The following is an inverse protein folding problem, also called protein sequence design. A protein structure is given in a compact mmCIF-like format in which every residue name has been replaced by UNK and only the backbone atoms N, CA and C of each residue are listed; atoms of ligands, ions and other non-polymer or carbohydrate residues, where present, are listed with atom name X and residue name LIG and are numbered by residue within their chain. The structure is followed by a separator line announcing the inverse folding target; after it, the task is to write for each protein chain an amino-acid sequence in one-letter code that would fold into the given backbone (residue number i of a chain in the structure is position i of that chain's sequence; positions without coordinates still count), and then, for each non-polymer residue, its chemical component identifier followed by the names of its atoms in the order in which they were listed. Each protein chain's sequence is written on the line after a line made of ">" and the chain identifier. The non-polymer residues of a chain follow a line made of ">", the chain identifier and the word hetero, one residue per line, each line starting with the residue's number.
data_IF_428816181965
#
_entry.id   IF_428816181965
#
_cell.length_a   1.000
_cell.length_b   1.000
_cell.length_c   1.000
_cell.angle_alpha   90.00
_cell.angle_beta   90.00
_cell.angle_gamma   90.00
#
_symmetry.space_group_name_H-M   'P 1'
#
loop_
_entity.id
_entity.type
_entity.pdbx_description
1 polymer ?
#
# COMPACT_ATOMS: atom_id res chain seq x y z
N UNK A 1 24.92 6.95 12.69
CA UNK A 1 23.44 7.52 11.57
C UNK A 1 23.08 5.79 11.14
N UNK A 2 22.01 5.49 11.23
CA UNK A 2 21.54 3.99 10.78
C UNK A 2 21.54 3.84 9.21
N UNK A 3 21.63 3.16 9.08
CA UNK A 3 21.16 2.72 7.31
C UNK A 3 20.48 1.93 7.37
N UNK A 4 19.40 2.78 6.88
CA UNK A 4 17.84 2.48 6.69
C UNK A 4 17.90 1.76 5.20
N UNK A 5 17.55 0.47 4.56
CA UNK A 5 16.85 0.31 3.11
C UNK A 5 15.37 0.35 2.92
N UNK A 6 15.21 1.00 2.16
CA UNK A 6 13.87 1.08 1.43
C UNK A 6 13.93 0.29 0.11
N UNK A 7 13.06 -0.99 0.07
CA UNK A 7 12.75 -1.54 -1.02
C UNK A 7 11.66 -1.41 -1.43
N UNK A 8 11.65 -1.24 -3.06
CA UNK A 8 10.02 -0.03 -4.04
C UNK A 8 10.02 1.27 -3.45
N UNK A 9 11.21 2.45 -3.78
CA UNK A 9 11.28 3.71 -3.59
C UNK A 9 11.14 4.08 -4.34
N UNK A 10 10.63 3.85 -5.84
CA UNK A 10 10.29 4.11 -6.95
C UNK A 10 8.59 4.25 -6.68
N UNK A 11 8.44 3.61 -6.37
CA UNK A 11 6.52 3.77 -5.84
C UNK A 11 6.57 4.69 -5.20
N UNK A 12 4.87 5.10 -5.16
CA UNK A 12 4.56 5.67 -4.12
C UNK A 12 4.89 6.01 -3.12
N UNK A 13 4.25 5.05 -1.89
CA UNK A 13 5.05 5.11 -0.73
C UNK A 13 5.95 5.02 -0.27
N UNK A 14 6.86 4.13 -0.89
CA UNK A 14 8.41 3.94 -0.97
C UNK A 14 9.29 5.09 -0.75
N UNK A 15 8.69 5.90 -2.29
CA UNK A 15 9.61 7.16 -2.22
C UNK A 15 9.05 8.22 -1.24
N UNK A 16 8.07 8.47 -0.70
CA UNK A 16 7.65 8.91 0.57
C UNK A 16 7.78 8.58 1.61
N UNK A 17 8.58 7.44 2.26
CA UNK A 17 9.30 7.11 3.29
C UNK A 17 10.92 7.28 3.14
N UNK A 18 11.05 7.41 1.91
CA UNK A 18 12.75 7.41 1.85
C UNK A 18 13.00 8.74 1.78
N UNK A 19 12.10 9.97 1.23
CA UNK A 19 12.21 11.38 1.36
C UNK A 19 12.44 12.01 3.08
N UNK A 20 10.66 11.36 3.54
CA UNK A 20 11.02 11.16 5.29
C UNK A 20 12.37 11.20 6.09
N UNK A 21 12.88 10.08 5.44
CA UNK A 21 14.27 9.36 6.11
C UNK A 21 15.56 10.09 5.78
N UNK A 22 15.65 10.68 4.97
CA UNK A 22 16.37 11.55 4.16
C UNK A 22 16.32 13.07 5.19
N UNK A 23 15.23 13.47 5.33
CA UNK A 23 15.14 14.89 5.60
C UNK A 23 14.94 14.56 7.42
N UNK A 24 14.67 13.42 7.99
CA UNK A 24 15.39 12.83 9.24
C UNK A 24 16.87 13.07 9.61
N UNK A 25 17.48 12.75 8.66
CA UNK A 25 18.89 12.74 8.39
C UNK A 25 19.72 11.30 8.81
N UNK A 26 18.66 10.34 8.33
CA UNK A 26 19.13 8.82 8.27
C UNK A 26 19.95 8.66 6.52
N UNK A 27 20.93 7.80 7.42
CA UNK A 27 21.31 6.99 5.59
C UNK A 27 20.82 6.20 5.32
N UNK A 28 19.80 6.14 3.58
CA UNK A 28 18.91 5.30 3.07
C UNK A 28 19.39 5.13 1.82
N UNK A 29 19.25 3.74 1.86
CA UNK A 29 19.74 3.06 0.41
C UNK A 29 18.16 2.15 -0.27
N UNK A 30 17.87 2.94 -1.37
CA UNK A 30 17.10 2.20 -2.14
C UNK A 30 17.22 1.14 -3.00
N UNK A 31 16.72 0.20 -2.67
CA UNK A 31 16.81 -1.59 -3.49
C UNK A 31 15.74 -1.47 -4.08
N UNK A 32 15.39 -1.69 -5.56
CA UNK A 32 14.70 -1.61 -6.48
C UNK A 32 15.25 -1.76 -7.79
N UNK A 33 14.48 -2.27 -9.11
CA UNK A 33 14.67 -2.88 -10.66
C UNK A 33 14.94 -0.87 -10.93
N UNK A 34 14.29 -0.17 -11.01
CA UNK A 34 14.32 0.93 -11.26
C UNK A 34 15.35 2.34 -10.62
N UNK A 35 16.04 3.27 -11.38
CA UNK A 35 16.33 4.42 -10.71
C UNK A 35 15.65 5.17 -10.17
N UNK A 36 16.13 5.69 -9.39
CA UNK A 36 15.43 7.07 -8.76
C UNK A 36 16.57 8.23 -8.43
N UNK A 37 16.35 9.10 -9.86
CA UNK A 37 17.34 9.95 -9.72
C UNK A 37 16.92 11.23 -8.63
N UNK A 38 15.93 11.59 -8.12
CA UNK A 38 14.83 12.10 -7.34
C UNK A 38 15.80 12.23 -6.07
N UNK A 39 15.81 10.58 -5.45
CA UNK A 39 16.37 10.52 -3.96
C UNK A 39 17.50 10.45 -4.12
N UNK A 40 18.48 10.15 -5.29
CA UNK A 40 19.54 10.29 -5.47
C UNK A 40 20.12 11.45 -4.99
N UNK A 41 19.65 12.16 -5.21
CA UNK A 41 20.05 13.84 -5.88
C UNK A 41 20.26 14.26 -4.41
N UNK A 42 18.47 14.12 -3.36
CA UNK A 42 18.25 13.90 -2.07
C UNK A 42 19.76 13.38 -0.98
N UNK A 43 20.56 12.81 -1.60
CA UNK A 43 21.61 11.36 -0.97
C UNK A 43 21.04 10.48 -0.64
N UNK A 44 20.41 9.59 -1.55
CA UNK A 44 20.08 8.40 -0.76
C UNK A 44 20.86 7.31 -1.38
N UNK A 45 21.68 6.35 -1.23
CA UNK A 45 22.13 5.51 -2.02
C UNK A 45 21.54 4.79 -3.02
N UNK A 46 21.75 3.96 -4.20
CA UNK A 46 20.69 3.37 -4.53
C UNK A 46 21.40 1.87 -4.94
N UNK A 47 20.89 1.05 -5.60
CA UNK A 47 21.29 -0.08 -5.43
C UNK A 47 20.21 -0.99 -6.76
N UNK A 48 20.34 -1.33 -7.86
CA UNK A 48 19.59 -2.01 -8.71
C UNK A 48 19.55 -3.77 -8.24
N UNK A 49 18.74 -4.24 -7.76
CA UNK A 49 18.10 -5.35 -7.76
C UNK A 49 16.63 -6.04 -7.77
N UNK A 50 16.48 -7.17 -8.45
CA UNK A 50 15.47 -7.80 -8.46
C UNK A 50 15.50 -8.31 -7.31
N UNK A 51 14.17 -8.50 -6.25
CA UNK A 51 13.72 -9.17 -5.25
C UNK A 51 13.93 -10.24 -5.65
N UNK A 52 12.97 -10.70 -6.28
CA UNK A 52 12.35 -12.10 -6.91
C UNK A 52 13.59 -12.98 -7.62
N UNK A 53 14.73 -12.31 -7.70
CA UNK A 53 15.67 -12.81 -9.32
C UNK A 53 17.45 -13.37 -8.58
N UNK A 54 17.15 -13.90 -7.09
CA UNK A 54 18.20 -14.63 -6.79
C UNK A 54 18.59 -14.40 -5.39
N UNK A 55 18.68 -14.94 -4.38
CA UNK A 55 19.22 -14.58 -2.61
C UNK A 55 20.73 -14.10 -2.79
N UNK A 56 21.22 -14.20 -3.52
CA UNK A 56 23.03 -13.57 -3.52
C UNK A 56 22.92 -11.96 -3.85
N UNK A 57 22.15 -11.46 -4.95
CA UNK A 57 21.80 -10.09 -5.03
C UNK A 57 21.02 -9.47 -3.82
N UNK A 58 20.10 -10.08 -3.65
CA UNK A 58 19.11 -9.56 -2.28
C UNK A 58 20.50 -9.46 -0.72
N UNK A 59 20.82 -10.55 -0.93
CA UNK A 59 21.54 -10.68 0.36
C UNK A 59 23.22 -9.34 0.31
N UNK A 60 23.26 -9.21 -0.95
CA UNK A 60 24.93 -7.83 -1.46
C UNK A 60 23.70 -6.62 -0.85
N UNK A 61 22.41 -6.47 -1.66
CA UNK A 61 21.73 -5.00 -1.81
C UNK A 61 21.43 -5.02 -0.16
N UNK A 62 21.38 -5.78 0.77
CA UNK A 62 21.21 -5.25 1.88
C UNK A 62 22.69 -5.39 3.03
N UNK A 63 23.42 -5.67 2.50
CA UNK A 63 24.72 -5.94 3.30
C UNK A 63 24.98 -4.25 3.66
N UNK A 64 25.40 -4.65 5.57
CA UNK A 64 25.66 -3.39 6.37
C UNK A 64 24.46 -2.68 6.82
N UNK A 65 22.98 -3.07 6.24
CA UNK A 65 21.64 -2.59 7.13
C UNK A 65 21.29 -2.65 8.37
N UNK A 66 20.94 -1.47 8.78
CA UNK A 66 20.41 -1.66 10.34
C UNK A 66 18.63 -2.08 10.38
N UNK A 67 17.96 -1.78 9.41
CA UNK A 67 16.80 -1.90 9.18
C UNK A 67 16.32 -1.83 8.14
N UNK A 68 15.31 -2.28 7.74
CA UNK A 68 14.74 -3.13 6.11
C UNK A 68 13.56 -2.50 6.23
N UNK A 69 12.49 -1.10 5.16
CA UNK A 69 11.40 -1.07 5.14
C UNK A 69 11.18 -1.99 3.93
N UNK A 70 10.66 -2.74 3.67
CA UNK A 70 10.36 -3.49 2.94
C UNK A 70 8.41 -3.55 2.05
N UNK A 71 8.47 -2.37 1.33
CA UNK A 71 7.42 -1.66 0.52
C UNK A 71 7.48 -2.34 -0.81
N UNK A 72 8.48 -2.57 -1.21
CA UNK A 72 8.22 -3.67 -2.43
C UNK A 72 7.11 -4.58 -2.47
N UNK A 73 6.05 -3.93 -3.59
CA UNK A 73 5.11 -5.19 -4.46
C UNK A 73 4.75 -5.16 -5.46
N UNK A 74 4.39 -6.56 -5.89
CA UNK A 74 3.33 -6.37 -6.92
C UNK A 74 1.67 -5.49 -6.83
N UNK A 75 1.66 -4.57 -6.71
CA UNK A 75 -0.03 -3.71 -6.53
C UNK A 75 -0.76 -3.99 -7.94
N UNK A 76 -1.87 -3.50 -7.61
CA UNK A 76 -2.83 -3.87 -8.66
C UNK A 76 -3.78 -4.97 -8.66
N UNK A 77 -5.08 -5.16 -9.58
CA UNK A 77 -5.88 -6.71 -9.65
C UNK A 77 -5.96 -6.72 -10.80
N UNK A 78 -4.43 -7.36 -12.04
CA UNK A 78 -4.69 -7.95 -12.07
C UNK A 78 -3.54 -8.36 -12.80
N UNK A 79 -3.27 -9.01 -13.68
CA UNK A 79 -1.99 -10.51 -13.74
C UNK A 79 -2.32 -11.69 -13.54
N UNK A 80 -1.07 -12.89 -13.64
CA UNK A 80 -0.67 -14.05 -13.39
C UNK A 80 -0.59 -14.44 -11.43
N UNK A 81 -1.09 -15.14 -10.80
CA UNK A 81 -0.76 -15.86 -9.88
C UNK A 81 0.53 -15.82 -9.66
N UNK A 82 1.40 -16.59 -10.47
CA UNK A 82 2.49 -16.67 -10.87
C UNK A 82 3.68 -15.14 -10.62
N UNK A 83 2.68 -14.51 -11.00
CA UNK A 83 3.47 -13.17 -11.47
C UNK A 83 3.42 -11.91 -9.60
N UNK A 84 2.16 -12.79 -9.42
CA UNK A 84 1.78 -12.04 -7.64
C UNK A 84 2.96 -12.83 -7.08
N UNK A 85 3.04 -13.68 -7.09
CA UNK A 85 3.83 -14.56 -6.23
C UNK A 85 5.42 -14.93 -5.61
N UNK A 86 5.41 -14.36 -7.23
CA UNK A 86 7.23 -13.98 -7.30
C UNK A 86 7.72 -12.58 -7.28
N UNK A 87 6.82 -11.62 -6.98
CA UNK A 87 6.93 -10.65 -6.90
C UNK A 87 6.55 -10.07 -5.03
N UNK A 88 5.92 -11.07 -4.48
CA UNK A 88 4.86 -10.39 -3.00
C UNK A 88 5.70 -12.11 -2.40
N UNK A 89 5.66 -13.04 -2.70
CA UNK A 89 6.08 -13.98 -1.51
C UNK A 89 7.15 -14.56 -1.66
N UNK A 90 8.02 -14.85 -2.78
CA UNK A 90 9.31 -15.43 -3.30
C UNK A 90 10.36 -13.73 -2.68
N UNK A 91 10.01 -12.54 -3.47
CA UNK A 91 11.01 -11.54 -3.35
C UNK A 91 11.41 -11.33 -1.12
N UNK A 92 9.74 -11.11 -0.73
CA UNK A 92 9.46 -11.28 0.67
C UNK A 92 10.41 -12.31 1.32
N UNK A 93 10.15 -13.36 0.67
CA UNK A 93 11.04 -15.05 1.58
C UNK A 93 12.46 -14.54 1.75
N UNK A 94 13.33 -13.80 0.09
CA UNK A 94 14.85 -14.11 0.07
C UNK A 94 14.55 -11.95 0.86
N UNK A 95 13.72 -11.19 1.08
CA UNK A 95 14.43 -10.36 1.85
C UNK A 95 14.56 -10.25 3.25
N UNK A 96 13.88 -11.70 3.73
CA UNK A 96 13.57 -12.03 5.53
C UNK A 96 15.31 -12.87 5.00
N UNK A 97 15.57 -13.96 4.57
CA UNK A 97 16.44 -14.74 4.09
C UNK A 97 18.03 -13.56 4.22
N UNK A 98 18.02 -12.50 3.42
CA UNK A 98 18.89 -11.66 3.05
C UNK A 98 18.76 -10.98 4.91
N UNK A 99 17.90 -10.16 5.19
CA UNK A 99 17.96 -9.82 6.16
C UNK A 99 18.93 -10.66 7.90
N UNK A 100 18.53 -11.64 7.98
CA UNK A 100 19.22 -12.85 8.57
C UNK A 100 20.69 -13.24 8.29
N UNK A 101 20.79 -13.01 7.21
CA UNK A 101 22.17 -13.30 6.70
C UNK A 101 23.18 -12.52 7.01
N UNK A 102 22.70 -10.66 6.57
CA UNK A 102 23.40 -10.01 7.06
C UNK A 102 23.50 -9.20 8.43
N UNK A 103 22.58 -10.19 9.25
CA UNK A 103 21.98 -9.63 11.20
C UNK A 103 21.40 -8.42 10.89
N UNK A 104 20.58 -8.00 10.37
CA UNK A 104 19.63 -6.77 10.20
C UNK A 104 18.44 -7.22 11.58
N UNK A 105 18.72 -6.02 12.07
CA UNK A 105 17.87 -6.23 13.69
C UNK A 105 16.17 -6.20 13.28
N UNK A 106 15.53 -5.11 12.26
CA UNK A 106 14.56 -5.20 11.84
C UNK A 106 13.87 -4.59 10.76
N UNK A 107 12.90 -5.91 10.46
CA UNK A 107 11.59 -5.57 9.69
C UNK A 107 10.09 -4.87 9.75
N UNK A 108 10.50 -4.15 9.13
CA UNK A 108 9.22 -3.45 8.56
C UNK A 108 8.56 -4.05 7.17
N UNK A 109 7.34 -4.81 7.09
CA UNK A 109 6.77 -5.08 5.81
C UNK A 109 5.23 -4.14 5.45
N UNK A 110 5.00 -3.53 4.50
CA UNK A 110 4.21 -3.21 3.95
C UNK A 110 2.83 -4.21 3.69
N UNK A 111 1.88 -4.15 4.27
CA UNK A 111 1.39 -5.68 4.22
C UNK A 111 -0.35 -4.56 3.29
N UNK A 112 -1.54 -5.18 3.54
CA UNK A 112 -2.96 -4.44 2.90
C UNK A 112 -4.18 -5.06 3.78
N UNK A 113 -4.89 -4.16 3.97
CA UNK A 113 -6.24 -4.70 4.18
C UNK A 113 -6.64 -5.41 3.90
N UNK A 114 -6.60 -6.17 2.40
CA UNK A 114 -7.29 -6.90 1.61
C UNK A 114 -6.99 -8.41 2.13
N UNK A 115 -5.80 -8.56 2.40
CA UNK A 115 -5.63 -9.57 3.33
C UNK A 115 -6.67 -10.33 4.46
N UNK A 116 -7.48 -9.88 4.62
CA UNK A 116 -8.90 -10.20 6.09
C UNK A 116 -9.85 -9.85 4.87
N UNK A 117 -10.15 -9.17 3.71
CA UNK A 117 -11.00 -8.94 2.68
C UNK A 117 -11.90 -10.06 1.91
N UNK A 118 -13.05 -10.76 2.28
CA UNK A 118 -13.31 -11.82 1.29
C UNK A 118 -14.35 -11.41 0.86
N UNK A 119 -14.49 -9.94 0.73
CA UNK A 119 -15.68 -9.60 -0.42
C UNK A 119 -17.15 -8.84 0.50
N UNK A 120 -17.34 -8.93 1.58
CA UNK A 120 -18.32 -8.34 2.59
C UNK A 120 -18.23 -7.02 2.92
N UNK A 121 -19.25 -6.37 3.53
CA UNK A 121 -18.75 -5.30 4.44
C UNK A 121 -17.72 -5.38 5.74
N UNK A 122 -16.49 -4.74 6.06
CA UNK A 122 -15.85 -4.68 7.00
C UNK A 122 -15.72 -3.74 7.44
N UNK A 123 -16.64 -3.50 8.58
CA UNK A 123 -16.76 -2.13 9.53
C UNK A 123 -16.31 -2.82 11.00
N UNK A 124 -15.18 -1.30 10.98
CA UNK A 124 -14.21 -2.15 12.64
C UNK A 124 -13.66 -3.03 12.41
N UNK A 125 -13.20 -3.92 11.84
CA UNK A 125 -12.41 -4.98 12.32
C UNK A 125 -11.34 -4.23 12.64
N UNK A 126 -10.78 -5.40 13.67
CA UNK A 126 -9.40 -4.60 14.22
C UNK A 126 -8.80 -6.34 14.19
N UNK A 127 -7.13 -6.34 14.43
CA UNK A 127 -6.25 -7.18 14.27
C UNK A 127 -6.39 -8.37 14.56
N UNK A 128 -7.32 -8.69 15.35
CA UNK A 128 -7.91 -10.08 15.36
C UNK A 128 -8.58 -11.37 14.63
N UNK A 129 -9.19 -10.07 13.19
CA UNK A 129 -9.51 -10.69 12.05
C UNK A 129 -8.23 -11.91 11.41
N UNK A 130 -9.41 -12.74 10.89
CA UNK A 130 -8.02 -14.09 10.76
C UNK A 130 -7.56 -13.71 9.18
N UNK A 131 -6.54 -13.92 8.93
CA UNK A 131 -6.27 -13.88 6.91
C UNK A 131 -7.03 -14.49 6.22
N UNK A 132 -8.22 -14.10 5.61
CA UNK A 132 -9.09 -14.93 4.80
C UNK A 132 -9.35 -13.75 3.42
N UNK A 133 -8.52 -13.72 2.78
CA UNK A 133 -8.60 -13.10 1.53
C UNK A 133 -9.18 -13.53 0.50
N UNK A 134 -9.96 -12.76 -0.64
CA UNK A 134 -10.53 -12.87 -1.53
C UNK A 134 -9.87 -14.32 -2.66
N UNK A 135 -10.14 -14.98 -2.89
CA UNK A 135 -9.41 -15.96 -3.15
C UNK A 135 -9.17 -15.81 -4.81
N UNK A 136 -10.31 -14.99 -5.41
CA UNK A 136 -9.81 -14.33 -6.84
C UNK A 136 -8.91 -13.98 -7.06
N UNK A 137 -8.28 -12.66 -6.02
CA UNK A 137 -7.40 -11.28 -5.70
C UNK A 137 -6.47 -12.15 -5.56
N UNK A 138 -5.12 -12.61 -6.42
CA UNK A 138 -3.68 -12.97 -6.97
C UNK A 138 -3.23 -11.87 -6.04
N UNK A 139 -3.74 -10.72 -6.02
CA UNK A 139 -2.73 -9.85 -4.92
C UNK A 139 -3.08 -9.81 -3.67
N UNK A 140 -4.37 -9.94 -3.07
CA UNK A 140 -4.68 -10.19 -1.94
C UNK A 140 -3.93 -11.74 -1.31
N UNK A 141 -4.21 -12.98 -2.16
CA UNK A 141 -3.61 -14.35 -1.99
C UNK A 141 -1.94 -14.09 -1.23
N UNK A 142 -1.20 -13.02 -2.10
CA UNK A 142 -0.06 -13.56 -2.08
C UNK A 142 0.46 -12.27 -1.05
N UNK A 143 -0.23 -11.47 -1.17
CA UNK A 143 0.49 -10.38 0.49
C UNK A 143 -0.31 -11.03 2.20
N UNK A 144 -1.39 -11.49 1.60
CA UNK A 144 -1.64 -12.93 3.08
C UNK A 144 -0.47 -13.80 3.55
N UNK A 145 0.11 -14.37 2.64
CA UNK A 145 1.22 -15.43 2.37
C UNK A 145 2.44 -14.56 2.50
N UNK A 146 2.66 -13.54 2.14
CA UNK A 146 3.88 -12.82 2.24
C UNK A 146 3.51 -12.48 4.06
N UNK A 147 2.82 -11.42 4.89
CA UNK A 147 2.71 -11.32 5.78
C UNK A 147 2.74 -12.07 6.87
N UNK A 148 2.29 -13.49 6.38
CA UNK A 148 2.59 -14.83 7.05
C UNK A 148 4.26 -15.46 7.33
N UNK A 149 4.56 -14.98 6.37
CA UNK A 149 5.91 -15.19 6.38
C UNK A 149 7.09 -14.21 7.23
N UNK A 150 6.54 -12.83 7.16
CA UNK A 150 7.02 -11.62 7.95
C UNK A 150 6.98 -12.16 9.32
N UNK A 151 5.68 -12.16 9.82
CA UNK A 151 4.93 -12.23 11.48
C UNK A 151 5.51 -13.93 11.79
N UNK A 152 5.79 -14.62 10.97
CA UNK A 152 6.41 -16.29 10.93
C UNK A 152 8.27 -15.59 11.45
N UNK A 153 8.81 -15.24 10.66
CA UNK A 153 10.12 -14.51 10.94
C UNK A 153 10.39 -13.61 11.96
N UNK A 154 9.72 -13.18 13.07
CA UNK A 154 10.09 -12.63 14.30
C UNK A 154 10.54 -13.61 15.13
N UNK A 155 11.48 -13.12 15.62
CA UNK A 155 12.03 -13.84 16.71
C UNK A 155 13.76 -12.82 17.29
N UNK A 156 14.77 -13.92 18.16
CA UNK A 156 14.95 -13.55 19.10
C UNK A 156 16.84 -12.22 18.02
N UNK A 157 16.42 -12.62 16.77
CA UNK A 157 17.45 -12.23 15.92
C UNK A 157 16.91 -10.88 15.38
N UNK A 158 15.41 -11.11 14.72
CA UNK A 158 14.69 -10.20 13.45
C UNK A 158 13.61 -10.06 14.17
N UNK A 159 13.14 -8.93 14.80
CA UNK A 159 11.69 -7.78 15.39
C UNK A 159 11.24 -7.69 13.69
N UNK A 160 10.55 -8.56 13.33
CA UNK A 160 9.32 -7.82 12.43
C UNK A 160 8.23 -7.44 12.82
N UNK A 161 7.49 -6.40 11.72
CA UNK A 161 6.06 -5.70 11.79
C UNK A 161 5.87 -5.95 10.87
N UNK A 162 3.71 -5.91 10.60
CA UNK A 162 3.50 -5.55 9.39
C UNK A 162 2.14 -4.42 9.79
N UNK A 163 2.54 -3.23 8.39
CA UNK A 163 1.37 -2.68 8.37
C UNK A 163 0.83 -2.80 7.57
N UNK A 164 -0.58 -2.25 7.81
CA UNK A 164 -1.90 -2.87 6.69
C UNK A 164 -2.44 -1.30 6.30
N UNK A 165 -1.97 -0.40 5.93
CA UNK A 165 -2.51 0.88 5.32
C UNK A 165 -3.57 0.47 4.04
N UNK A 166 -4.48 1.09 4.38
CA UNK A 166 -5.62 0.74 3.19
C UNK A 166 -6.06 2.54 2.62
N UNK A 167 -6.21 2.33 1.44
CA UNK A 167 -6.06 2.95 0.34
C UNK A 167 -5.54 4.57 0.47
N UNK A 168 -4.30 4.16 0.51
CA UNK A 168 -3.17 5.01 0.66
C UNK A 168 -3.29 6.20 -0.91
N UNK A 169 -3.29 7.76 -0.22
CA UNK A 169 -3.72 8.55 -1.58
C UNK A 169 -2.96 10.08 -0.61
N UNK A 170 -2.68 10.90 -2.12
CA UNK A 170 -2.30 12.17 -1.89
C UNK A 170 -1.51 12.61 -2.73
N UNK A 171 -0.80 13.47 -2.63
CA UNK A 171 0.25 13.90 -4.21
C UNK A 171 1.21 13.50 -4.57
N UNK A 172 1.34 13.39 -5.85
CA UNK A 172 2.02 12.24 -6.58
C UNK A 172 1.59 10.58 -6.52
N UNK A 173 0.22 10.27 -5.67
CA UNK A 173 -0.26 9.24 -6.19
C UNK A 173 -0.47 8.64 -7.73
N UNK A 174 -0.24 8.09 -8.30
CA UNK A 174 -0.57 7.21 -9.14
C UNK A 174 -1.96 6.50 -9.59
N UNK A 175 -2.09 5.56 -8.49
CA UNK A 175 -2.99 4.72 -8.43
C UNK A 175 -4.63 5.24 -8.14
N UNK A 176 -4.99 5.71 -7.18
CA UNK A 176 -5.99 5.94 -6.86
C UNK A 176 -6.76 7.25 -7.48
N UNK A 177 -6.08 8.23 -7.04
CA UNK A 177 -6.23 10.08 -7.60
C UNK A 177 -6.42 9.91 -8.67
N UNK A 178 -4.86 9.68 -9.50
CA UNK A 178 -4.98 9.64 -10.92
C UNK A 178 -6.10 8.78 -11.76
N UNK A 179 -6.17 7.78 -11.19
CA UNK A 179 -7.66 6.79 -11.60
C UNK A 179 -8.64 7.73 -11.65
N UNK A 180 -8.75 8.22 -10.74
CA UNK A 180 -10.47 9.13 -10.52
C UNK A 180 -10.34 9.87 -11.72
N UNK A 181 -9.14 10.89 -11.45
CA UNK A 181 -9.43 12.08 -12.48
C UNK A 181 -9.29 11.95 -13.54
N UNK A 182 -8.28 10.56 -13.94
CA UNK A 182 -8.70 10.27 -15.61
C UNK A 182 -10.16 9.76 -15.90
N UNK A 183 -10.43 9.11 -14.92
CA UNK A 183 -12.09 8.18 -15.26
C UNK A 183 -13.18 9.48 -15.73
N UNK A 184 -12.91 10.64 -14.69
CA UNK A 184 -13.85 11.77 -14.93
C UNK A 184 -13.72 12.61 -16.16
N UNK A 185 -12.29 12.69 -16.19
CA UNK A 185 -11.73 13.83 -17.45
C UNK A 185 -12.50 12.75 -18.91
N UNK A 186 -12.49 11.34 -18.94
CA UNK A 186 -13.01 10.51 -19.89
C UNK A 186 -14.66 10.48 -19.77
N UNK A 187 -15.50 10.99 -18.87
CA UNK A 187 -16.41 10.51 -18.83
C UNK A 187 -16.84 9.24 -18.34
N UNK A 188 -15.85 8.56 -17.92
CA UNK A 188 -16.24 7.26 -17.59
C UNK A 188 -16.62 7.26 -15.98
N UNK A 189 -16.33 7.74 -15.24
CA UNK A 189 -16.40 7.23 -13.70
C UNK A 189 -18.10 7.45 -13.22
N UNK A 190 -18.20 5.97 -12.51
CA UNK A 190 -19.48 6.30 -11.82
C UNK A 190 -18.92 5.88 -10.07
N UNK A 191 -19.74 6.14 -9.48
CA UNK A 191 -19.97 5.43 -8.07
C UNK A 191 -21.46 4.03 -8.02
N UNK A 192 -20.32 3.24 -7.57
CA UNK A 192 -20.91 2.32 -7.31
C UNK A 192 -22.13 1.96 -6.28
N UNK A 193 -23.28 2.08 -6.39
CA UNK A 193 -24.23 2.12 -5.44
C UNK A 193 -24.07 3.30 -5.24
N UNK A 194 -23.92 4.13 -5.42
CA UNK A 194 -23.84 5.50 -5.06
C UNK A 194 -22.67 6.09 -4.23
N UNK A 195 -21.92 4.73 -4.48
CA UNK A 195 -21.12 5.70 -3.28
C UNK A 195 -20.89 6.01 -1.34
N UNK A 196 -22.01 5.37 -1.13
CA UNK A 196 -22.27 5.41 0.09
C UNK A 196 -21.94 4.92 0.84
N UNK A 197 -20.86 3.85 0.99
CA UNK A 197 -20.25 2.52 1.53
C UNK A 197 -19.27 3.74 2.48
N UNK A 198 -19.25 3.26 3.81
CA UNK A 198 -17.91 3.57 4.21
C UNK A 198 -16.56 3.42 3.91
N UNK A 199 -15.95 4.38 3.86
CA UNK A 199 -14.12 3.90 3.72
C UNK A 199 -13.51 4.61 4.75
N UNK A 200 -12.09 4.27 4.75
CA UNK A 200 -11.11 5.16 5.54
C UNK A 200 -9.70 4.86 5.15
N UNK A 201 -9.97 5.78 4.15
CA UNK A 201 -8.59 6.12 3.66
C UNK A 201 -7.26 6.47 4.15
N UNK A 202 -5.86 6.58 3.79
CA UNK A 202 -4.86 6.76 4.74
C UNK A 202 -4.16 7.65 3.60
N UNK A 203 -3.93 9.19 3.85
CA UNK A 203 -3.11 9.91 3.58
C UNK A 203 -1.76 9.88 3.70
N UNK A 204 -1.24 10.15 2.56
CA UNK A 204 0.46 9.94 2.02
C UNK A 204 0.66 10.05 3.75
N UNK A 205 1.24 11.39 4.44
CA UNK A 205 1.83 11.35 5.47
C UNK A 205 1.74 10.65 6.34
N UNK A 206 0.40 10.24 6.59
CA UNK A 206 -0.03 9.26 7.79
C UNK A 206 0.63 8.27 7.34
N UNK A 207 0.31 7.53 6.17
CA UNK A 207 1.31 6.09 5.93
C UNK A 207 2.79 6.05 6.75
N UNK A 208 3.14 7.46 5.61
CA UNK A 208 4.62 7.52 5.96
C UNK A 208 4.91 7.60 8.05
N UNK A 209 4.41 8.10 8.14
CA UNK A 209 4.15 8.04 10.01
C UNK A 209 4.07 6.83 10.52
N UNK A 210 3.25 6.37 10.07
CA UNK A 210 3.05 4.59 10.58
C UNK A 210 4.51 4.15 10.83
N UNK A 211 4.83 4.11 9.26
CA UNK A 211 6.26 3.15 8.80
C UNK A 211 7.36 3.67 9.65
N UNK A 212 7.70 4.92 10.33
CA UNK A 212 8.66 6.13 10.46
C UNK A 212 8.72 5.24 11.93
N UNK A 213 7.31 4.94 12.73
CA UNK A 213 6.97 4.97 14.36
C UNK A 213 7.10 3.92 14.42
N UNK A 214 6.52 2.33 13.46
CA UNK A 214 6.98 0.75 13.55
C UNK A 214 8.62 0.89 13.71
N UNK A 215 9.54 1.34 12.93
CA UNK A 215 10.40 1.79 12.59
C UNK A 215 11.21 1.68 13.84
N UNK A 216 10.81 3.25 14.68
CA UNK A 216 11.26 3.27 15.66
C UNK A 216 11.27 2.92 17.06
N UNK A 217 9.97 1.92 17.12
CA UNK A 217 9.38 1.03 18.49
C UNK A 217 9.58 0.12 18.31
N UNK A 218 9.99 -0.50 16.57
CA UNK A 218 10.41 -1.98 16.48
C UNK A 218 11.43 -2.27 17.15
N UNK A 219 11.86 -3.42 18.06
CA UNK A 219 12.81 -3.83 18.71
C UNK A 219 12.69 -5.45 19.40
N UNK A 220 13.35 -6.46 19.08
CA UNK A 220 13.07 -7.39 19.46
C UNK A 220 12.70 -7.37 21.44
N UNK A 221 11.08 -8.19 21.32
CA UNK A 221 10.27 -8.60 22.48
C UNK A 221 9.30 -7.04 22.79
N UNK A 222 9.75 -5.88 21.67
CA UNK A 222 8.73 -4.88 21.85
C UNK A 222 7.19 -5.14 21.55
N UNK A 223 6.41 -4.46 22.02
CA UNK A 223 5.36 -4.78 21.91
C UNK A 223 4.62 -5.26 20.93
N UNK A 224 5.31 -4.27 19.79
CA UNK A 224 4.49 -4.51 18.34
C UNK A 224 5.56 -5.61 17.16
N UNK A 225 6.59 -6.27 18.33
CA UNK A 225 7.23 -7.38 17.45
C UNK A 225 6.07 -8.25 17.14
N UNK A 226 6.78 -9.09 15.32
CA UNK A 226 5.52 -10.15 15.23
C UNK A 226 3.87 -9.79 15.29
N UNK A 227 3.40 -8.65 15.53
CA UNK A 227 2.53 -8.11 15.12
C UNK A 227 1.83 -7.39 13.45
N UNK A 228 0.45 -7.72 13.30
CA UNK A 228 -0.06 -6.67 12.32
C UNK A 228 -0.71 -5.82 12.58
N UNK A 229 -0.76 -4.34 12.13
CA UNK A 229 -1.40 -3.04 12.22
C UNK A 229 -2.27 -2.91 11.22
N UNK A 230 -3.70 -2.04 11.37
CA UNK A 230 -4.57 -1.44 10.30
C UNK A 230 -3.87 -0.06 10.42
N UNK A 231 -3.50 0.25 9.58
CA UNK A 231 -3.47 1.92 9.20
C UNK A 231 -3.95 2.53 8.24
N UNK A 232 -4.92 3.71 8.86
CA UNK A 232 -6.09 4.78 8.01
C UNK A 232 -5.94 6.25 8.89
N UNK A 233 -7.01 7.44 8.50
CA UNK A 233 -6.76 8.44 9.02
C UNK A 233 -7.63 8.31 9.90
N UNK A 234 -8.80 7.67 10.18
CA UNK A 234 -9.19 7.17 12.24
C UNK A 234 -10.47 8.00 11.37
N UNK A 235 -11.26 8.50 10.29
CA UNK A 235 -12.21 9.05 9.63
C UNK A 235 -13.34 8.51 8.49
N UNK A 236 -13.83 6.92 9.04
CA UNK A 236 -14.68 7.04 8.45
C UNK A 236 -15.42 7.82 7.14
N UNK A 237 -15.75 8.12 6.02
CA UNK A 237 -16.66 8.46 5.38
C UNK A 237 -16.87 8.02 4.19
N UNK A 238 -17.86 8.30 3.93
CA UNK A 238 -18.65 7.58 2.22
C UNK A 238 -17.36 7.82 1.15
N UNK A 239 -17.69 6.90 0.35
CA UNK A 239 -16.66 6.63 -0.41
C UNK A 239 -17.02 7.89 -1.73
N UNK A 240 -17.98 8.31 -1.74
CA UNK A 240 -18.61 9.67 -2.39
C UNK A 240 -17.81 10.93 -2.03
N UNK A 241 -17.57 10.98 -0.92
CA UNK A 241 -17.16 12.23 0.06
C UNK A 241 -15.61 12.18 -0.42
N UNK A 242 -14.78 10.99 -0.53
CA UNK A 242 -13.25 11.12 -0.82
C UNK A 242 -13.12 11.50 -2.37
N UNK A 243 -14.22 10.76 -2.99
CA UNK A 243 -13.85 10.80 -4.59
C UNK A 243 -14.24 12.11 -5.01
N UNK A 244 -15.34 12.50 -4.77
CA UNK A 244 -15.83 14.12 -4.70
C UNK A 244 -14.77 15.07 -4.51
N UNK A 245 -13.77 14.60 -3.41
CA UNK A 245 -13.11 15.67 -2.76
C UNK A 245 -11.71 15.47 -3.57
N UNK A 246 -11.42 14.49 -4.16
CA UNK A 246 -10.29 14.62 -5.21
C UNK A 246 -11.11 15.19 -6.01
N UNK A 247 -12.24 14.98 -6.78
CA UNK A 247 -12.44 15.97 -7.98
C UNK A 247 -12.30 17.45 -7.94
N UNK A 248 -12.79 17.57 -6.51
CA UNK A 248 -12.82 19.19 -6.47
C UNK A 248 -11.24 19.67 -6.58
N UNK A 249 -10.63 18.96 -5.76
CA UNK A 249 -8.97 19.17 -5.93
C UNK A 249 -8.62 19.37 -7.40
N UNK A 250 -8.83 18.65 -8.01
CA UNK A 250 -8.56 18.66 -9.47
C UNK A 250 -8.80 19.54 -10.31
N UNK A 251 -10.22 20.10 -9.51
CA UNK A 251 -10.93 21.38 -10.13
C UNK A 251 -11.88 21.02 -11.02
N UNK A 252 -12.37 19.73 -11.28
CA UNK A 252 -13.25 19.06 -12.15
C UNK A 252 -14.86 18.74 -10.95
N UNK A 253 -16.11 18.63 -12.20
CA UNK A 253 -16.86 18.68 -11.28
C UNK A 253 -17.76 17.70 -10.35
N UNK A 254 -18.39 17.10 -9.36
CA UNK A 254 -18.30 15.97 -8.26
C UNK A 254 -19.07 15.09 -9.25
N UNK A 255 -18.66 13.61 -9.30
CA UNK A 255 -19.70 12.86 -9.60
C UNK A 255 -20.76 12.12 -9.24
N UNK A 256 -21.90 12.59 -9.75
CA UNK A 256 -23.23 12.33 -9.68
C UNK A 256 -23.71 10.95 -10.44
N UNK A 257 -22.97 10.22 -11.50
CA UNK A 257 -23.40 9.26 -12.31
C UNK A 257 -23.07 7.83 -11.33
N UNK A 258 -24.20 7.06 -11.10
CA UNK A 258 -24.11 5.93 -10.33
C UNK A 258 -24.01 4.65 -11.06
N UNK A 259 -23.68 3.28 -10.92
CA UNK A 259 -23.73 2.27 -11.10
C UNK A 259 -24.31 1.07 -10.34
N UNK A 260 -25.57 0.56 -10.52
CA UNK A 260 -25.70 -0.96 -9.20
C UNK A 260 -24.64 -1.87 -8.94
N UNK A 261 -24.38 -2.14 -8.04
CA UNK A 261 -23.22 -2.85 -7.38
C UNK A 261 -23.42 -4.13 -8.40
N UNK A 262 -24.64 -4.77 -8.48
CA UNK A 262 -24.34 -6.01 -9.35
C UNK A 262 -24.15 -6.18 -11.04
N UNK A 263 -24.30 -4.50 -11.70
CA UNK A 263 -24.26 -4.17 -12.93
C UNK A 263 -22.55 -3.96 -12.95
N UNK A 264 -21.84 -3.61 -11.64
CA UNK A 264 -20.64 -3.74 -11.81
C UNK A 264 -19.79 -4.45 -11.88
N UNK A 265 -20.64 -5.41 -11.22
CA UNK A 265 -19.84 -7.10 -10.82
C UNK A 265 -19.70 -8.12 -12.61
N UNK A 266 -21.28 -7.94 -13.16
CA UNK A 266 -21.19 -7.95 -14.47
C UNK A 266 -20.46 -7.68 -15.54
N UNK A 267 -20.61 -6.34 -15.40
CA UNK A 267 -19.15 -5.40 -15.79
C UNK A 267 -17.71 -6.34 -15.96
N UNK A 268 -17.69 -6.08 -14.66
CA UNK A 268 -16.40 -6.76 -14.50
C UNK A 268 -15.93 -8.20 -15.09
N UNK A 269 -16.78 -8.41 -14.42
CA UNK A 269 -16.85 -10.14 -15.37
C UNK A 269 -16.49 -10.48 -16.62
N UNK A 270 -17.55 -9.54 -17.98
CA UNK A 270 -17.30 -9.62 -19.14
C UNK A 270 -15.92 -8.70 -19.37
N UNK A 271 -15.77 -7.90 -19.05
CA UNK A 271 -13.89 -7.45 -19.23
C UNK A 271 -13.33 -8.53 -18.35
N UNK A 272 -12.93 -9.04 -17.76
CA UNK A 272 -12.09 -10.24 -17.51
C UNK A 272 -11.78 -10.92 -18.07
N UNK A 273 -13.13 -11.82 -18.74
CA UNK A 273 -13.36 -12.69 -19.76
C UNK A 273 -12.91 -12.49 -21.31
N UNK A 274 -13.18 -11.20 -21.45
CA UNK A 274 -12.31 -10.48 -22.95
C UNK A 274 -10.88 -10.25 -22.44
N UNK A 275 -10.74 -9.88 -21.36
CA UNK A 275 -8.97 -9.69 -21.39
C UNK A 275 -7.99 -11.00 -21.53
N UNK A 276 -8.47 -11.98 -20.42
CA UNK A 276 -8.08 -13.07 -21.04
C UNK A 276 -8.20 -13.87 -22.33
N UNK A 277 -9.30 -13.61 -23.19
CA UNK A 277 -9.83 -13.84 -24.70
C UNK A 277 -8.85 -13.27 -25.43
N UNK A 278 -8.67 -12.03 -24.89
CA UNK A 278 -7.39 -11.43 -25.98
C UNK A 278 -5.90 -11.22 -25.43
N UNK A 279 -5.97 -12.20 -24.60
CA UNK A 279 -4.50 -12.08 -23.79
C UNK A 279 -3.66 -11.15 -23.09
N UNK A 280 -4.37 -9.83 -23.06
CA UNK A 280 -4.08 -8.84 -22.34
C UNK A 280 -3.46 -8.15 -21.11
N UNK A 281 -2.12 -7.71 -20.87
CA UNK A 281 -1.47 -7.36 -19.71
C UNK A 281 -1.89 -6.40 -19.39
N UNK A 282 -2.86 -5.63 -19.86
CA UNK A 282 -2.60 -4.08 -18.71
C UNK A 282 -4.42 -4.52 -18.16
N UNK A 283 -4.17 -3.49 -17.10
CA UNK A 283 -5.56 -3.83 -15.84
C UNK A 283 -6.50 -3.21 -16.92
N UNK A 284 -7.94 -4.14 -16.64
CA UNK A 284 -9.09 -3.69 -17.46
C UNK A 284 -10.06 -2.65 -16.32
N UNK A 285 -10.37 -2.09 -16.85
CA UNK A 285 -11.75 -0.84 -16.10
C UNK A 285 -12.26 -1.27 -14.95
N UNK A 286 -12.50 -2.33 -14.60
CA UNK A 286 -13.46 -2.89 -14.34
C UNK A 286 -12.85 -4.55 -13.97
N UNK A 287 -13.00 -4.92 -12.62
CA UNK A 287 -12.70 -6.50 -12.66
C UNK A 287 -14.04 -7.03 -11.40
N UNK A 288 -14.09 -8.29 -11.35
CA UNK A 288 -15.44 -8.09 -10.37
C UNK A 288 -14.87 -8.24 -8.53
N UNK A 289 -13.32 -8.02 -8.59
CA UNK A 289 -12.58 -7.87 -7.43
C UNK A 289 -12.97 -6.26 -7.26
N UNK A 290 -12.62 -5.82 -7.66
CA UNK A 290 -12.92 -4.24 -7.57
C UNK A 290 -14.35 -3.55 -7.55
N UNK A 291 -15.60 -3.96 -8.71
CA UNK A 291 -16.42 -3.90 -8.18
C UNK A 291 -17.09 -4.39 -6.73
N UNK A 292 -16.78 -5.39 -6.18
CA UNK A 292 -16.88 -5.91 -4.64
C UNK A 292 -16.33 -4.47 -3.97
N UNK A 293 -15.29 -4.04 -3.92
CA UNK A 293 -14.30 -3.25 -3.04
C UNK A 293 -15.24 -1.94 -3.14
N UNK A 294 -15.67 -1.52 -4.76
CA UNK A 294 -16.52 -0.33 -4.41
C UNK A 294 -17.73 -0.12 -4.12
N UNK A 295 -18.25 -1.53 -3.47
CA UNK A 295 -19.90 -2.10 -3.30
C UNK A 295 -19.71 -1.99 -1.87
N UNK A 296 -18.51 -2.31 -1.07
CA UNK A 296 -18.69 -2.57 0.14
C UNK A 296 -17.63 -1.48 0.97
N UNK A 297 -18.39 -1.72 2.39
CA UNK A 297 -17.67 -1.00 3.58
C UNK A 297 -16.14 -1.49 3.80
N UNK A 298 -15.45 -0.14 4.14
CA UNK A 298 -13.90 -0.88 4.38
C UNK A 298 -13.37 0.35 5.24
N UNK A 299 -13.39 0.00 6.81
CA UNK A 299 -12.78 0.62 7.75
C UNK A 299 -12.66 -0.09 8.59
N UNK A 300 -11.30 0.41 9.66
CA UNK A 300 -10.98 -0.71 10.68
C UNK A 300 -10.37 -0.07 12.06
N UNK A 301 -10.46 -0.21 13.36
CA UNK A 301 -10.18 0.23 14.69
C UNK A 301 -8.56 0.15 14.78
N UNK A 302 -8.16 1.59 15.17
CA UNK A 302 -6.91 1.82 15.04
C UNK A 302 -6.31 2.04 16.22
N UNK A 303 -6.93 0.58 17.09
CA UNK A 303 -6.99 0.97 19.30
C UNK A 303 -5.24 0.37 18.82
N UNK A 304 -4.75 -0.54 18.34
CA UNK A 304 -3.65 -1.63 18.59
C UNK A 304 -2.38 -0.68 17.90
N UNK A 305 -2.59 0.10 16.91
CA UNK A 305 -1.62 0.59 16.44
C UNK A 305 -1.14 2.29 17.14
N UNK A 306 -2.18 2.65 17.75
CA UNK A 306 -2.20 3.77 18.31
C UNK A 306 -1.24 3.50 20.04
N UNK A 307 -2.12 2.69 20.66
CA UNK A 307 -1.30 2.01 21.42
C UNK A 307 0.05 1.91 21.49
N UNK A 308 0.55 0.94 20.54
CA UNK A 308 1.44 0.15 20.72
C UNK A 308 2.71 0.94 19.77
N UNK A 309 2.30 1.86 18.62
CA UNK A 309 3.16 2.63 18.14
C UNK A 309 3.27 4.41 18.23
N UNK A 310 2.07 4.63 18.90
CA UNK A 310 1.70 5.64 19.07
C UNK A 310 1.29 6.47 17.87
N UNK A 311 0.48 6.34 17.03
CA UNK A 311 0.12 6.62 15.67
C UNK A 311 -1.20 7.28 15.92
N UNK A 312 -1.27 8.60 15.14
CA UNK A 312 -2.51 9.09 15.60
C UNK A 312 -3.12 9.89 14.30
N UNK A 313 -2.45 9.67 13.11
CA UNK A 313 -3.01 9.71 11.77
C UNK A 313 -3.12 11.26 11.84
N UNK A 314 -2.53 12.10 11.51
CA UNK A 314 -2.42 13.49 12.02
C UNK A 314 -3.22 14.75 10.73
N UNK A 315 -2.96 14.03 9.80
CA UNK A 315 -3.74 14.68 8.55
C UNK A 315 -4.92 14.40 8.23
N UNK A 316 -6.07 14.70 8.67
CA UNK A 316 -7.21 14.63 7.95
C UNK A 316 -7.84 14.45 6.94
N UNK A 317 -8.95 13.77 6.57
CA UNK A 317 -9.75 14.09 5.28
C UNK A 317 -9.22 15.31 4.27
N UNK A 318 -10.01 16.71 5.36
CA UNK A 318 -10.02 17.59 4.92
C UNK A 318 -9.04 18.40 4.37
N UNK A 319 -8.05 17.93 5.71
CA UNK A 319 -6.63 18.76 5.34
C UNK A 319 -5.81 17.84 4.07
N UNK A 320 -6.03 16.80 4.20
CA UNK A 320 -5.25 16.01 2.73
C UNK A 320 -5.50 16.24 1.66
N UNK A 321 -7.13 16.61 1.23
CA UNK A 321 -7.47 16.95 -0.03
C UNK A 321 -7.17 18.66 -0.29
N UNK A 322 -6.99 19.67 0.72
CA UNK A 322 -6.86 20.99 0.45
C UNK A 322 -5.05 20.83 0.24
N UNK A 323 -4.42 20.05 0.61
CA UNK A 323 -2.58 19.68 0.27
C UNK A 323 -2.72 18.95 -1.32
N UNK A 324 -3.83 18.12 -1.53
CA UNK A 324 -4.15 17.65 -2.93
C UNK A 324 -4.62 19.21 -3.95
N UNK A 325 -4.97 20.04 -3.41
CA UNK A 325 -5.62 20.92 -4.40
C UNK A 325 -4.65 22.16 -4.72
N UNK A 326 -3.51 22.14 -3.86
CA UNK A 326 -2.34 22.88 -3.96
C UNK A 326 -1.50 22.13 -4.56
N UNK A 327 -0.73 21.14 -4.46
CA UNK A 327 -0.03 20.08 -5.54
C UNK A 327 -0.99 20.05 -6.61
N UNK A 328 -1.96 19.80 -6.95
CA UNK A 328 -2.47 20.02 -8.55
C UNK A 328 -2.21 21.61 -9.24
N UNK A 329 -1.95 22.47 -8.36
CA UNK A 329 -2.20 23.91 -8.76
C UNK A 329 -0.36 23.90 -9.16
N UNK A 330 0.57 23.25 -8.43
CA UNK A 330 1.64 23.81 -8.61
C UNK A 330 1.95 22.74 -9.88
N UNK A 331 1.51 21.56 -10.03
CA UNK A 331 1.67 20.45 -11.37
C UNK A 331 1.04 20.96 -12.80
N UNK A 332 -0.21 22.01 -12.68
CA UNK A 332 -0.58 22.77 -13.89
C UNK A 332 -1.43 21.69 -14.46
N UNK A 333 -1.57 20.56 -13.62
CA UNK A 333 -2.81 19.54 -13.81
C UNK A 333 -4.59 19.70 -14.34
#
# INVERSE_FOLDING_TARGET
>A
MALVVVTGASGFLGGAIARALLARGDRVRCVQRSDVADLRALGADFVRCDLSGGAAAVQAALAGADAVLHVAAKAGVWGSQEQFDAANITATAQVIAACRHNGVARLVYTSTPSVVHSGGDVEGADESAPLHPDPRSAYAVSKAAAETLVRAANDQRLATVALRPHLIWGPGDTQLTARIVARAQAGRLRLVGGGDKLIDGTYIDNAVEAHLLALDRLTVGAPCAGRAYFVANGEPVPQRVLVNGILAAAGLPPCGKGIAPWAAYVAGAILEWIWHLLGREDEPLMTRFVARQLATAHWYRLDAVRRDLGYQGKVKTDEGLRRLAQAFQTTGV
#
